data_IF_335655942422
#
_entry.id   IF_335655942422
#
_cell.length_a   1.000
_cell.length_b   1.000
_cell.length_c   1.000
_cell.angle_alpha   90.00
_cell.angle_beta   90.00
_cell.angle_gamma   90.00
#
_symmetry.space_group_name_H-M   'P 1'
#
loop_
_entity.id
_entity.type
_entity.pdbx_description
1 polymer ?
#
# COMPACT_ATOMS: atom_id res chain seq x y z
N UNK A 1 -20.02 11.83 12.54
CA UNK A 1 -18.46 12.22 12.58
C UNK A 1 -18.02 11.18 10.63
N UNK A 2 -17.88 12.61 10.11
CA UNK A 2 -17.82 12.42 8.50
C UNK A 2 -16.10 12.14 8.36
N UNK A 3 -15.71 10.76 8.40
CA UNK A 3 -14.11 10.64 8.12
C UNK A 3 -14.13 11.09 6.66
N UNK A 4 -14.57 11.78 5.94
CA UNK A 4 -14.18 12.00 4.23
C UNK A 4 -12.44 11.44 4.47
N UNK A 5 -12.42 10.52 3.87
CA UNK A 5 -10.82 10.45 3.44
C UNK A 5 -11.11 10.45 2.06
N UNK A 6 -10.62 11.80 1.18
CA UNK A 6 -10.29 12.12 0.12
C UNK A 6 -9.66 11.63 -0.76
N UNK A 7 -9.49 10.33 -1.57
CA UNK A 7 -8.71 10.20 -2.62
C UNK A 7 -8.40 10.39 -3.74
N UNK A 8 -7.56 10.71 -4.34
CA UNK A 8 -7.44 10.36 -5.49
C UNK A 8 -7.02 8.92 -5.99
N UNK A 9 -8.39 8.46 -6.97
CA UNK A 9 -7.97 7.04 -7.22
C UNK A 9 -8.44 6.65 -8.98
N UNK A 10 -8.22 5.45 -9.63
CA UNK A 10 -8.12 5.61 -10.77
C UNK A 10 -8.68 6.85 -11.77
N UNK A 11 -7.44 7.93 -11.69
CA UNK A 11 -7.64 9.37 -12.37
C UNK A 11 -6.46 9.85 -13.52
N UNK A 12 -7.25 10.37 -13.93
CA UNK A 12 -6.78 10.34 -15.45
C UNK A 12 -6.20 12.26 -15.33
N UNK A 13 -6.08 12.74 -14.21
CA UNK A 13 -6.13 14.66 -13.87
C UNK A 13 -4.68 14.85 -14.09
N UNK A 14 -4.57 16.43 -14.80
CA UNK A 14 -3.61 16.51 -14.60
C UNK A 14 -2.85 16.97 -13.57
N UNK A 15 -2.15 17.60 -13.73
CA UNK A 15 -0.53 18.31 -12.16
C UNK A 15 -1.68 19.35 -11.75
N UNK A 16 -2.25 20.48 -12.73
CA UNK A 16 -3.08 20.97 -12.07
C UNK A 16 -3.91 20.68 -11.50
N UNK A 17 -4.87 19.91 -12.08
CA UNK A 17 -6.14 19.27 -11.41
C UNK A 17 -6.09 18.20 -10.08
N UNK A 18 -4.64 18.02 -10.29
CA UNK A 18 -4.63 17.04 -9.14
C UNK A 18 -3.74 17.69 -7.81
N UNK A 19 -3.52 19.42 -8.25
CA UNK A 19 -2.94 20.49 -7.01
C UNK A 19 -4.29 20.72 -6.65
N UNK A 20 -5.19 21.13 -7.74
CA UNK A 20 -6.52 21.70 -7.07
C UNK A 20 -7.38 20.73 -6.06
N UNK A 21 -7.01 19.75 -6.21
CA UNK A 21 -7.72 18.76 -5.45
C UNK A 21 -7.27 17.81 -4.15
N UNK A 22 -5.78 18.26 -4.21
CA UNK A 22 -4.58 18.50 -2.73
C UNK A 22 -5.37 19.81 -2.17
N UNK A 23 -5.45 20.80 -2.64
CA UNK A 23 -5.08 22.05 -1.93
C UNK A 23 -6.94 22.23 -1.46
N UNK A 24 -7.68 21.65 -1.58
CA UNK A 24 -8.97 21.46 -1.77
C UNK A 24 -9.08 20.52 -0.06
N UNK A 25 -8.22 19.79 0.30
CA UNK A 25 -8.00 18.78 1.06
C UNK A 25 -7.87 17.34 1.01
N UNK A 26 -7.96 16.86 -0.33
CA UNK A 26 -7.53 15.47 -0.15
C UNK A 26 -5.83 15.13 -0.11
N UNK A 27 -5.80 14.05 0.89
CA UNK A 27 -4.66 13.25 1.56
C UNK A 27 -3.92 11.66 0.73
N UNK A 28 -4.50 11.19 0.08
CA UNK A 28 -4.05 10.21 -0.71
C UNK A 28 -4.66 9.98 -2.18
N UNK A 29 -2.77 9.48 -2.78
CA UNK A 29 -2.73 8.75 -4.19
C UNK A 29 -3.27 7.23 -3.97
N UNK A 30 -4.38 7.02 -3.72
CA UNK A 30 -4.96 5.58 -4.01
C UNK A 30 -3.91 4.67 -4.65
N UNK A 31 -3.18 3.29 -4.32
CA UNK A 31 -2.70 2.64 -5.23
C UNK A 31 -1.80 2.91 -6.29
N UNK A 32 -0.69 3.69 -5.83
CA UNK A 32 0.39 4.75 -6.71
C UNK A 32 0.84 3.82 -7.96
N UNK A 33 0.74 4.86 -9.15
CA UNK A 33 1.23 4.26 -10.68
C UNK A 33 -0.11 3.30 -11.31
N UNK A 34 -1.18 2.78 -10.57
CA UNK A 34 -2.04 2.03 -11.06
C UNK A 34 -3.34 2.28 -11.20
N UNK A 35 -3.85 2.29 -12.32
CA UNK A 35 -4.71 3.12 -13.12
C UNK A 35 -4.91 4.27 -13.17
N UNK A 36 -3.61 5.45 -13.19
CA UNK A 36 -3.16 6.84 -13.13
C UNK A 36 -2.11 6.92 -14.27
N UNK A 37 -1.81 8.34 -14.66
CA UNK A 37 -0.72 8.78 -15.39
C UNK A 37 0.63 8.59 -14.84
N UNK A 38 1.35 7.91 -15.83
CA UNK A 38 2.72 8.04 -15.45
C UNK A 38 3.38 9.41 -15.24
N UNK A 39 4.82 9.18 -14.40
CA UNK A 39 5.39 10.40 -14.03
C UNK A 39 5.94 11.10 -15.74
N UNK A 40 6.09 12.00 -16.56
CA UNK A 40 6.34 12.60 -17.39
C UNK A 40 6.74 14.03 -17.19
N UNK A 41 8.21 14.09 -17.59
CA UNK A 41 8.95 15.46 -17.29
C UNK A 41 8.22 16.43 -17.98
N UNK A 42 7.06 16.90 -18.60
CA UNK A 42 6.37 17.79 -19.41
C UNK A 42 5.36 17.91 -18.39
N UNK A 43 4.38 16.66 -18.35
CA UNK A 43 3.11 15.94 -17.45
C UNK A 43 3.42 15.59 -16.63
N UNK A 44 3.56 16.26 -15.07
CA UNK A 44 4.16 15.02 -14.06
C UNK A 44 2.85 14.62 -13.60
N UNK A 45 1.57 14.89 -13.77
CA UNK A 45 0.47 14.02 -13.87
C UNK A 45 0.03 14.77 -12.41
N UNK A 46 -0.41 13.75 -11.64
CA UNK A 46 -1.39 13.29 -9.73
C UNK A 46 0.07 13.42 -8.92
N UNK A 47 0.93 11.76 -9.21
CA UNK A 47 1.77 12.04 -8.52
C UNK A 47 3.02 12.93 -8.54
N UNK A 48 3.34 13.88 -9.47
CA UNK A 48 4.14 14.69 -9.26
C UNK A 48 3.51 16.24 -8.70
N UNK A 49 2.36 16.37 -8.71
CA UNK A 49 1.63 17.29 -7.60
C UNK A 49 1.36 16.83 -6.11
N UNK A 50 1.35 15.59 -6.12
CA UNK A 50 1.22 14.82 -4.67
C UNK A 50 2.69 14.76 -3.98
N UNK A 51 3.61 14.30 -4.79
CA UNK A 51 4.99 14.47 -4.13
C UNK A 51 5.42 15.39 -3.50
N UNK A 52 4.88 16.77 -3.95
CA UNK A 52 5.24 18.24 -3.63
C UNK A 52 4.32 18.85 -2.25
N UNK A 53 3.65 18.35 -2.04
CA UNK A 53 2.49 18.73 -1.03
C UNK A 53 2.99 17.17 0.03
N UNK A 54 3.10 17.95 1.52
CA UNK A 54 3.89 17.42 2.73
C UNK A 54 2.36 16.38 3.32
N UNK A 55 1.17 16.87 3.52
CA UNK A 55 -0.04 16.30 3.55
C UNK A 55 -0.78 15.36 2.74
N UNK A 56 0.07 14.83 1.50
CA UNK A 56 -0.75 13.82 0.76
C UNK A 56 0.55 12.33 1.02
N UNK A 57 -0.06 11.32 1.12
CA UNK A 57 0.51 9.77 1.70
C UNK A 57 0.19 9.15 0.42
N UNK A 58 0.66 8.07 -0.22
CA UNK A 58 0.97 7.60 -1.57
C UNK A 58 0.88 6.22 -1.01
N UNK A 59 -0.57 5.56 -1.18
CA UNK A 59 -0.67 3.86 -0.91
C UNK A 59 0.11 3.12 -2.12
N UNK A 60 0.87 2.10 -1.62
CA UNK A 60 1.88 1.45 -2.69
C UNK A 60 1.38 0.15 -2.56
N UNK A 61 0.87 -0.88 -3.50
CA UNK A 61 1.36 -2.38 -4.06
C UNK A 61 2.57 -2.74 -3.67
N UNK A 62 3.65 -3.44 -2.92
CA UNK A 62 4.43 -3.83 -3.49
C UNK A 62 4.79 -5.39 -3.23
N UNK A 63 3.87 -5.84 -3.77
CA UNK A 63 4.17 -7.73 -4.51
C UNK A 63 4.88 -8.16 -5.19
N UNK A 64 5.47 -7.45 -5.90
CA UNK A 64 6.20 -7.56 -7.14
C UNK A 64 5.93 -7.73 -8.62
N UNK A 65 4.26 -7.81 -8.89
CA UNK A 65 3.86 -7.70 -9.49
C UNK A 65 3.29 -6.18 -9.82
N UNK A 66 2.44 -5.19 -9.70
CA UNK A 66 2.09 -4.33 -9.96
C UNK A 66 3.10 -2.86 -10.14
N UNK A 67 4.18 -2.79 -9.31
CA UNK A 67 4.91 -1.98 -9.67
C UNK A 67 6.45 -2.59 -9.46
N UNK A 68 6.91 -2.47 -10.78
CA UNK A 68 8.79 -3.14 -10.93
C UNK A 68 9.70 -2.05 -9.49
N UNK A 69 10.45 -2.76 -9.30
CA UNK A 69 11.28 -2.26 -8.39
C UNK A 69 12.08 -1.16 -8.38
N UNK A 70 12.11 -0.80 -9.41
CA UNK A 70 12.84 0.30 -9.28
C UNK A 70 11.52 1.56 -9.23
N UNK A 71 10.36 1.50 -9.60
CA UNK A 71 9.62 2.68 -9.51
C UNK A 71 9.30 2.80 -7.49
N UNK A 72 9.02 1.49 -7.23
CA UNK A 72 8.78 1.20 -5.89
C UNK A 72 10.48 1.86 -5.16
N UNK A 73 11.56 2.48 -5.25
CA UNK A 73 12.68 2.68 -4.77
C UNK A 73 12.30 4.36 -5.02
N UNK A 74 11.83 4.53 -6.85
CA UNK A 74 11.16 6.22 -6.48
C UNK A 74 10.39 6.42 -5.79
N UNK A 75 9.23 6.30 -5.68
CA UNK A 75 8.28 6.41 -4.48
C UNK A 75 8.66 6.74 -3.48
N UNK A 76 9.78 6.00 -2.97
CA UNK A 76 9.89 5.99 -1.45
C UNK A 76 10.81 7.17 -1.30
N UNK A 77 11.47 7.71 -2.70
CA UNK A 77 12.54 8.95 -2.68
C UNK A 77 11.38 10.30 -3.16
N UNK A 78 10.19 10.24 -3.47
CA UNK A 78 9.35 11.41 -4.45
C UNK A 78 8.11 11.40 -2.52
N UNK A 79 7.85 10.24 -1.66
CA UNK A 79 7.48 10.44 -1.12
C UNK A 79 7.88 10.23 0.54
N UNK A 80 8.92 10.76 1.10
CA UNK A 80 9.94 10.60 2.11
C UNK A 80 8.85 10.34 3.31
N UNK A 81 8.78 8.99 3.94
CA UNK A 81 8.06 8.96 5.32
C UNK A 81 6.20 8.98 4.86
N UNK A 82 5.99 8.88 3.63
CA UNK A 82 4.72 9.35 3.24
C UNK A 82 4.13 7.96 2.43
N UNK A 83 5.11 7.04 2.13
CA UNK A 83 4.49 5.23 1.58
C UNK A 83 4.10 4.87 2.56
N UNK A 84 2.96 4.77 1.82
CA UNK A 84 1.15 3.19 3.09
C UNK A 84 1.76 2.53 1.93
N UNK A 85 2.37 1.46 2.42
CA UNK A 85 2.00 0.16 1.58
C UNK A 85 0.60 -0.63 1.82
N UNK A 86 0.45 -1.09 1.16
CA UNK A 86 -0.84 -1.84 1.24
C UNK A 86 -1.12 -2.67 0.38
N UNK A 87 -1.41 -3.85 0.51
CA UNK A 87 -2.00 -5.14 -0.36
C UNK A 87 -2.45 -5.25 -1.44
N UNK A 88 -3.74 -4.26 -1.60
CA UNK A 88 -4.73 -4.22 -2.30
C UNK A 88 -5.25 -5.86 -2.47
N UNK A 89 -5.57 -6.74 -1.47
CA UNK A 89 -5.84 -8.11 -1.79
C UNK A 89 -7.64 -8.26 -1.88
N UNK A 90 -7.10 -9.17 -3.00
CA UNK A 90 -8.97 -9.86 -3.71
C UNK A 90 -9.45 -11.00 -2.27
N UNK A 91 -10.06 -11.28 -2.57
CA UNK A 91 -10.92 -12.24 -1.30
C UNK A 91 -10.19 -13.34 -1.97
N UNK A 92 -9.36 -14.11 -3.13
CA UNK A 92 -9.06 -14.93 -3.47
C UNK A 92 -6.96 -14.92 -2.56
N UNK A 93 -7.32 -14.21 -1.97
CA UNK A 93 -5.76 -14.14 -1.55
C UNK A 93 -5.74 -15.41 0.12
N UNK A 94 -4.57 -16.02 -0.39
CA UNK A 94 -4.59 -17.24 0.22
C UNK A 94 -5.53 -18.56 0.48
N UNK A 95 -6.07 -18.02 -0.93
CA UNK A 95 -6.70 -19.37 -1.27
C UNK A 95 -5.92 -20.22 -2.33
N UNK A 96 -6.11 -21.72 -2.96
CA UNK A 96 -5.65 -22.12 -3.68
C UNK A 96 -5.70 -21.28 -5.31
N UNK A 97 -4.95 -22.23 -6.57
CA UNK A 97 -4.68 -21.56 -7.47
C UNK A 97 -6.36 -22.18 -8.31
N UNK A 98 -6.60 -21.44 -8.90
CA UNK A 98 -8.07 -21.87 -9.41
C UNK A 98 -9.42 -20.47 -9.90
N UNK A 99 -10.23 -20.17 -10.08
CA UNK A 99 -11.41 -19.17 -10.41
C UNK A 99 -12.35 -18.71 -9.61
N UNK A 100 -11.98 -17.44 -9.39
CA UNK A 100 -13.06 -16.48 -8.43
C UNK A 100 -13.59 -15.37 -9.26
N UNK A 101 -14.23 -15.00 -8.52
CA UNK A 101 -15.41 -13.39 -8.80
C UNK A 101 -14.73 -12.18 -8.01
N UNK A 102 -15.04 -11.26 -9.05
CA UNK A 102 -14.74 -9.92 -8.35
C UNK A 102 -15.95 -9.18 -9.31
N UNK A 103 -16.68 -8.43 -8.36
CA UNK A 103 -17.66 -7.43 -8.91
C UNK A 103 -18.53 -8.20 -10.27
N UNK A 104 -18.66 -9.70 -10.29
CA UNK A 104 -19.52 -9.85 -11.62
C UNK A 104 -18.58 -10.19 -12.48
N UNK A 105 -17.51 -10.34 -12.25
CA UNK A 105 -16.34 -10.70 -13.42
C UNK A 105 -15.56 -11.90 -12.66
N UNK A 106 -14.99 -12.60 -13.77
CA UNK A 106 -14.21 -14.16 -13.45
C UNK A 106 -12.78 -13.71 -13.79
N UNK A 107 -12.06 -14.29 -12.13
CA UNK A 107 -10.61 -13.68 -11.83
C UNK A 107 -9.89 -15.21 -11.64
N UNK A 108 -9.22 -15.24 -12.45
CA UNK A 108 -7.85 -16.46 -12.17
C UNK A 108 -7.16 -16.37 -11.55
N UNK A 109 -6.75 -16.98 -10.06
CA UNK A 109 -5.66 -17.11 -9.37
C UNK A 109 -4.68 -18.36 -10.11
N UNK A 110 -3.69 -17.74 -10.56
CA UNK A 110 -2.22 -18.45 -10.42
C UNK A 110 -0.90 -18.46 -10.19
N UNK A 111 -0.41 -18.84 -9.26
CA UNK A 111 0.72 -18.95 -8.65
C UNK A 111 0.62 -17.41 -7.82
N UNK A 112 0.17 -16.95 -6.81
CA UNK A 112 -0.76 -15.85 -6.22
C UNK A 112 -0.32 -14.93 -7.06
N UNK A 113 -0.96 -14.46 -8.25
CA UNK A 113 -1.51 -13.60 -9.07
C UNK A 113 -2.84 -13.75 -9.63
N UNK A 114 -3.62 -13.06 -9.31
CA UNK A 114 -5.24 -12.46 -9.95
C UNK A 114 -5.31 -11.98 -11.29
N UNK A 115 -5.73 -12.43 -12.07
CA UNK A 115 -5.85 -12.01 -13.36
C UNK A 115 -7.21 -12.09 -13.99
N UNK A 116 -7.95 -11.02 -14.52
CA UNK A 116 -8.84 -11.00 -15.89
C UNK A 116 -8.67 -11.98 -16.88
N UNK A 117 -9.80 -12.84 -17.57
CA UNK A 117 -9.84 -13.41 -18.50
C UNK A 117 -8.85 -12.47 -19.88
N UNK A 118 -8.85 -11.44 -20.53
CA UNK A 118 -8.35 -11.01 -21.07
C UNK A 118 -6.50 -10.38 -20.36
N UNK A 119 -6.14 -11.46 -18.96
CA UNK A 119 -4.42 -11.20 -18.83
C UNK A 119 -4.87 -10.06 -17.90
N UNK A 120 -5.03 -9.02 -17.80
CA UNK A 120 -5.05 -7.95 -17.17
C UNK A 120 -5.56 -7.93 -15.22
N UNK A 121 -4.13 -7.62 -14.73
CA UNK A 121 -3.92 -7.87 -13.37
C UNK A 121 -5.75 -7.15 -12.60
N UNK A 122 -6.62 -8.10 -11.93
CA UNK A 122 -7.65 -7.72 -11.53
C UNK A 122 -6.95 -7.01 -9.72
N UNK A 123 -6.37 -7.68 -9.08
CA UNK A 123 -5.36 -6.73 -7.78
C UNK A 123 -4.59 -8.03 -7.74
N UNK A 124 -4.56 -7.39 -6.37
CA UNK A 124 -3.20 -8.24 -5.65
C UNK A 124 -4.01 -9.63 -5.00
N UNK A 125 -3.06 -10.87 -4.85
CA UNK A 125 -3.26 -11.94 -4.10
C UNK A 125 -2.07 -12.34 -2.93
N UNK A 126 -1.55 -10.88 -2.44
CA UNK A 126 -0.48 -11.02 -2.07
C UNK A 126 -0.96 -10.40 -0.58
N UNK A 127 -0.68 -10.68 0.92
CA UNK A 127 -0.81 -10.01 2.22
C UNK A 127 0.06 -8.78 2.72
N UNK A 128 -0.18 -7.94 3.39
CA UNK A 128 0.67 -7.04 3.74
C UNK A 128 1.95 -7.32 4.09
N UNK A 129 2.19 -8.16 5.08
CA UNK A 129 3.71 -8.73 5.37
C UNK A 129 4.06 -8.91 4.34
N UNK A 130 3.68 -9.51 3.46
CA UNK A 130 4.88 -10.30 2.27
C UNK A 130 5.10 -8.78 1.62
N UNK A 131 4.12 -8.05 1.47
CA UNK A 131 4.58 -6.39 0.48
C UNK A 131 5.90 -5.71 1.19
N UNK A 132 5.21 -5.52 2.82
CA UNK A 132 6.32 -4.98 3.42
C UNK A 132 8.16 -5.98 3.26
N UNK A 133 7.87 -7.19 3.64
CA UNK A 133 9.00 -7.82 2.70
C UNK A 133 9.62 -7.68 1.84
N UNK A 134 9.11 -7.79 0.45
CA UNK A 134 9.22 -7.79 -0.51
C UNK A 134 9.57 -6.43 -0.73
N UNK A 135 8.99 -4.58 -0.32
CA UNK A 135 10.25 -3.73 -0.26
C UNK A 135 11.47 -3.98 -0.09
N UNK A 136 11.80 -4.56 1.33
CA UNK A 136 13.02 -4.71 2.19
C UNK A 136 14.15 -5.49 0.71
N UNK A 137 13.42 -6.28 -0.17
CA UNK A 137 14.09 -7.16 -1.37
C UNK A 137 14.35 -6.21 -2.33
N UNK A 138 13.24 -5.40 -2.16
CA UNK A 138 13.85 -4.18 -3.66
C UNK A 138 14.45 -3.34 -3.14
N UNK A 139 15.29 -2.75 -2.11
CA UNK A 139 16.31 -2.20 -1.22
C UNK A 139 15.70 -1.13 -1.01
N UNK A 140 14.22 -1.28 0.20
CA UNK A 140 14.23 -0.27 0.83
C UNK A 140 14.65 -0.42 2.44
N UNK A 141 15.03 0.61 2.88
CA UNK A 141 15.54 0.28 4.26
C UNK A 141 14.74 -0.67 5.31
N UNK A 142 14.81 -1.77 6.03
CA UNK A 142 13.83 -1.98 6.93
C UNK A 142 13.07 -1.38 7.95
N UNK A 143 13.39 -0.30 8.14
CA UNK A 143 12.82 0.59 9.20
C UNK A 143 11.60 1.24 8.13
N UNK A 144 11.96 2.15 7.15
CA UNK A 144 11.18 2.53 6.35
C UNK A 144 9.77 1.18 5.73
N UNK A 145 10.19 0.74 5.55
CA UNK A 145 9.35 -0.77 4.95
C UNK A 145 8.26 -0.67 6.09
N UNK A 146 8.74 -0.85 7.09
CA UNK A 146 8.08 -1.51 8.28
C UNK A 146 7.25 -0.08 8.71
N UNK A 147 7.91 1.04 8.86
CA UNK A 147 6.86 1.94 9.22
C UNK A 147 5.70 2.16 8.29
N UNK A 148 5.93 1.88 6.43
CA UNK A 148 4.95 2.28 5.83
C UNK A 148 4.30 1.21 5.97
N UNK A 149 4.29 0.14 6.59
CA UNK A 149 3.20 -0.66 6.86
C UNK A 149 2.45 -0.68 8.38
N UNK A 150 2.93 0.02 8.99
CA UNK A 150 2.45 -0.06 10.67
C UNK A 150 2.02 1.43 11.02
N UNK A 151 3.07 2.59 11.06
CA UNK A 151 2.72 3.99 11.82
C UNK A 151 2.11 4.68 10.97
N UNK A 152 2.51 4.41 9.57
CA UNK A 152 2.26 5.49 8.66
C UNK A 152 0.65 4.92 8.25
N UNK A 153 -0.09 3.65 8.07
CA UNK A 153 -1.28 3.77 7.81
C UNK A 153 -1.77 3.73 9.28
N UNK A 154 -1.38 3.88 10.10
CA UNK A 154 -2.33 4.31 11.86
C UNK A 154 -2.23 5.67 11.67
N UNK A 155 -2.05 6.51 10.98
CA UNK A 155 -1.50 8.15 11.35
C UNK A 155 -2.49 8.18 10.34
N UNK A 156 -2.94 7.67 9.02
CA UNK A 156 -3.98 8.08 8.11
C UNK A 156 -5.28 7.57 8.27
N UNK A 157 -4.74 6.82 9.03
CA UNK A 157 -6.38 6.10 10.03
C UNK A 157 -6.99 6.98 11.43
N UNK A 158 -5.98 7.51 11.50
CA UNK A 158 -6.09 8.09 13.01
C UNK A 158 -6.36 7.61 14.15
N UNK A 159 -5.68 6.70 13.97
CA UNK A 159 -5.34 5.58 15.15
C UNK A 159 -3.84 5.60 15.70
N UNK A 160 -2.67 6.31 15.29
CA UNK A 160 -1.76 6.03 16.18
C UNK A 160 -1.39 6.26 17.08
N UNK A 161 -2.37 7.10 17.81
CA UNK A 161 -2.74 6.65 19.34
C UNK A 161 -2.79 5.09 19.94
N UNK A 162 -3.35 4.23 19.39
CA UNK A 162 -3.97 3.07 19.75
C UNK A 162 -2.83 2.28 19.29
N UNK A 163 -2.09 2.07 17.72
CA UNK A 163 -1.64 1.31 17.45
C UNK A 163 -0.20 1.85 16.16
N UNK A 164 0.04 0.79 15.57
CA UNK A 164 1.02 1.47 14.55
C UNK A 164 2.54 1.42 15.42
N UNK A 165 2.92 1.36 16.65
CA UNK A 165 4.25 1.55 17.50
C UNK A 165 3.98 1.01 18.35
N UNK A 166 5.28 0.31 18.79
CA UNK A 166 5.47 -0.18 19.97
C UNK A 166 5.72 0.65 21.31
N UNK A 167 4.75 1.29 21.99
CA UNK A 167 4.92 2.45 22.60
C UNK A 167 3.84 2.08 24.18
N UNK A 168 4.24 2.32 25.35
CA UNK A 168 3.54 1.90 26.37
C UNK A 168 2.14 2.64 26.48
N UNK A 169 1.09 2.05 26.83
CA UNK A 169 -0.33 2.41 26.75
C UNK A 169 -1.04 1.85 25.26
N UNK A 170 -0.16 1.68 24.19
CA UNK A 170 -0.95 1.43 23.03
C UNK A 170 -1.70 0.22 23.02
N UNK A 171 -2.45 -0.70 21.96
CA UNK A 171 -2.86 -2.09 21.68
C UNK A 171 -1.48 -3.02 21.79
N UNK A 172 -1.71 -4.20 22.34
CA UNK A 172 -0.56 -5.13 22.16
C UNK A 172 -0.81 -5.91 21.11
N UNK A 173 -0.65 -5.77 19.72
CA UNK A 173 -0.71 -5.86 18.26
C UNK A 173 1.14 -5.78 17.40
N UNK A 174 1.34 -6.46 17.64
CA UNK A 174 2.18 -6.94 16.99
C UNK A 174 2.68 -8.38 16.58
N UNK A 175 3.92 -7.76 15.63
CA UNK A 175 4.12 -9.46 14.77
C UNK A 175 5.71 -9.55 15.05
N UNK A 176 6.00 -10.80 16.13
CA UNK A 176 7.34 -11.46 15.99
C UNK A 176 8.20 -12.06 14.95
N UNK A 177 9.62 -11.81 14.57
CA UNK A 177 10.13 -12.26 13.20
C UNK A 177 11.47 -11.99 13.63
N UNK A 178 12.70 -12.93 12.80
CA UNK A 178 13.92 -12.98 12.83
C UNK A 178 14.34 -11.42 11.93
N UNK A 179 15.75 -11.87 12.00
CA UNK A 179 16.06 -10.68 11.31
C UNK A 179 16.29 -10.90 9.85
N UNK A 180 15.75 -11.75 9.05
CA UNK A 180 15.24 -12.28 7.66
C UNK A 180 13.86 -11.97 7.90
N UNK A 181 13.08 -10.93 8.50
CA UNK A 181 11.38 -11.14 8.77
C UNK A 181 10.75 -12.50 8.35
N UNK A 182 11.37 -13.61 9.13
CA UNK A 182 10.41 -14.84 8.94
C UNK A 182 9.54 -14.82 9.77
N UNK A 183 8.44 -14.51 9.99
CA UNK A 183 7.13 -14.34 11.11
C UNK A 183 7.90 -15.92 12.08
N UNK A 184 7.44 -15.35 13.36
CA UNK A 184 7.89 -15.94 14.69
C UNK A 184 6.74 -16.29 15.71
N UNK A 185 6.10 -15.47 15.72
CA UNK A 185 4.65 -15.17 16.58
C UNK A 185 3.93 -13.97 15.96
N UNK A 186 2.66 -14.26 16.44
CA UNK A 186 1.51 -12.67 15.91
C UNK A 186 0.70 -12.73 17.18
N UNK A 187 0.29 -11.82 17.77
CA UNK A 187 0.19 -10.88 18.92
C UNK A 187 -1.35 -10.05 18.58
N UNK A 188 -2.30 -10.22 19.23
CA UNK A 188 -3.59 -9.52 18.99
C UNK A 188 -3.66 -9.18 20.58
N UNK A 189 -4.16 -8.09 21.10
CA UNK A 189 -4.35 -7.38 22.12
C UNK A 189 -3.63 -8.23 23.32
N UNK A 190 -1.92 -8.81 23.25
CA UNK A 190 -1.18 -9.50 23.99
C UNK A 190 -1.92 -10.58 24.04
N UNK A 191 -2.52 -11.60 23.14
CA UNK A 191 -2.63 -12.81 23.06
C UNK A 191 -2.06 -13.31 22.01
N UNK A 192 -1.35 -14.10 22.16
CA UNK A 192 -0.67 -14.81 21.39
C UNK A 192 -1.75 -16.08 20.27
N UNK A 193 -1.88 -15.12 18.73
CA UNK A 193 -2.77 -15.97 17.82
C UNK A 193 -1.77 -16.96 17.30
N UNK A 194 -0.69 -16.86 16.47
CA UNK A 194 -0.06 -18.14 15.89
C UNK A 194 1.29 -17.71 16.68
N UNK A 195 1.88 -18.94 17.08
CA UNK A 195 3.26 -19.48 17.14
C UNK A 195 4.43 -19.13 15.80
#
# INVERSE_FOLDING_TARGET
>A
SEMCIRDSAHTDCTYEEAGTVFDAGASHLTHLYNAMPGIHHRKPGPIGAGSERENVVAELICDGQHVHPSAVRMAFRLFPGRICLISDALRCCGMPDGQYTLGGQDVFLKNSVARLADGTIAGSATNLYDCMRKAVEFGIPKEQAILSATLVPARELGREAENGSITPGKLADFVVCDEALNRKAVYLSGVLLEP
#
